data_IF_425588377322
#
_entry.id   IF_425588377322
#
_cell.length_a   1.000
_cell.length_b   1.000
_cell.length_c   1.000
_cell.angle_alpha   90.00
_cell.angle_beta   90.00
_cell.angle_gamma   90.00
#
_symmetry.space_group_name_H-M   'P 1'
#
loop_
_entity.id
_entity.type
_entity.pdbx_description
1 polymer ?
#
# COMPACT_ATOMS: atom_id res chain seq x y z
N UNK A 1 -7.97 12.75 20.09
CA UNK A 1 -7.36 11.93 19.78
C UNK A 1 -7.88 10.60 20.03
N UNK A 2 -7.54 9.51 18.85
CA UNK A 2 -8.72 8.17 18.59
C UNK A 2 -8.39 7.35 20.08
N UNK A 3 -9.82 6.96 20.82
CA UNK A 3 -9.87 5.71 21.65
C UNK A 3 -9.79 4.72 20.82
N UNK A 4 -8.87 4.13 20.78
CA UNK A 4 -8.95 2.77 21.23
C UNK A 4 -8.45 1.59 22.45
N UNK A 5 -9.80 1.60 23.28
CA UNK A 5 -9.28 0.91 24.70
C UNK A 5 -9.21 -0.35 24.56
N UNK A 6 -9.98 -1.24 23.87
CA UNK A 6 -9.74 -2.76 23.29
C UNK A 6 -8.70 -3.41 23.18
N UNK A 7 -7.53 -2.80 22.61
CA UNK A 7 -5.96 -2.50 22.10
C UNK A 7 -5.50 -2.20 23.68
N UNK A 8 -3.63 -3.24 23.41
CA UNK A 8 -2.84 -3.05 24.81
C UNK A 8 -2.16 -1.71 24.15
N UNK A 9 -0.92 -1.01 25.00
CA UNK A 9 -0.18 0.57 24.45
C UNK A 9 0.54 -0.26 23.21
N UNK A 10 0.98 -1.38 22.86
CA UNK A 10 1.96 -1.56 22.20
C UNK A 10 1.00 -1.86 20.42
N UNK A 11 -0.07 -2.67 20.78
CA UNK A 11 -1.52 -2.39 19.52
C UNK A 11 -1.46 -1.32 19.46
N UNK A 12 -1.96 -0.86 19.96
CA UNK A 12 -2.41 1.01 19.59
C UNK A 12 -1.34 1.69 19.43
N UNK A 13 -0.13 1.67 19.75
CA UNK A 13 0.71 2.61 19.11
C UNK A 13 1.34 1.92 17.63
N UNK A 14 1.12 0.97 17.09
CA UNK A 14 1.31 0.19 15.93
C UNK A 14 -0.30 0.52 15.15
N UNK A 15 -1.13 0.09 15.70
CA UNK A 15 -2.00 1.14 14.89
C UNK A 15 -2.30 2.77 14.42
N UNK A 16 -1.81 3.14 15.59
CA UNK A 16 -1.72 4.83 15.61
C UNK A 16 -0.32 5.54 13.96
N UNK A 17 0.39 4.22 13.90
CA UNK A 17 1.28 4.20 12.94
C UNK A 17 0.81 4.50 11.42
N UNK A 18 0.00 3.25 11.48
CA UNK A 18 -1.06 3.49 10.38
C UNK A 18 -1.85 4.39 10.31
N UNK A 19 -2.38 5.18 11.35
CA UNK A 19 -2.83 6.98 10.73
C UNK A 19 -1.66 8.04 10.66
N UNK A 20 -0.19 7.65 10.72
CA UNK A 20 0.77 8.55 10.49
C UNK A 20 0.83 8.23 9.19
N UNK A 21 1.49 6.82 8.91
CA UNK A 21 2.01 6.63 7.17
C UNK A 21 1.16 6.88 6.34
N UNK A 22 -0.23 6.39 6.17
CA UNK A 22 -1.22 6.69 5.67
C UNK A 22 -1.46 8.06 5.06
N UNK A 23 -1.06 9.07 5.27
CA UNK A 23 -1.15 10.55 5.34
C UNK A 23 -0.22 10.73 4.13
N UNK A 24 0.62 10.43 4.54
CA UNK A 24 2.42 10.23 2.94
C UNK A 24 1.34 9.60 1.95
N UNK A 25 1.04 8.50 1.85
CA UNK A 25 0.80 7.77 0.96
C UNK A 25 -0.69 8.23 0.41
N UNK A 26 -1.22 8.83 0.95
CA UNK A 26 -2.61 9.78 0.20
C UNK A 26 -2.49 10.99 -0.11
N UNK A 27 -1.70 11.76 0.90
CA UNK A 27 -1.96 13.56 0.08
C UNK A 27 -0.30 13.92 -0.79
N UNK A 28 0.85 12.56 -0.50
CA UNK A 28 2.13 13.13 -0.98
C UNK A 28 1.96 12.22 -2.39
N UNK A 29 2.08 10.76 -2.24
CA UNK A 29 2.30 9.68 -3.30
C UNK A 29 0.93 9.73 -4.66
N UNK A 30 -0.11 10.20 -4.06
CA UNK A 30 -1.15 9.77 -4.70
C UNK A 30 -1.55 11.19 -5.36
N UNK A 31 -1.64 12.18 -4.58
CA UNK A 31 -2.27 13.42 -5.17
C UNK A 31 -0.95 14.56 -5.35
N UNK A 32 -0.62 15.49 -4.64
CA UNK A 32 0.36 16.41 -4.92
C UNK A 32 1.29 16.03 -5.23
N UNK A 33 1.87 15.43 -5.55
CA UNK A 33 3.10 14.91 -5.86
C UNK A 33 3.42 14.93 -7.63
N UNK A 34 1.96 13.63 -8.22
CA UNK A 34 1.84 13.19 -9.41
C UNK A 34 1.47 15.36 -10.12
N UNK A 35 0.39 15.97 -9.22
CA UNK A 35 0.08 17.32 -9.78
C UNK A 35 1.55 18.27 -9.83
N UNK A 36 1.96 18.33 -8.72
CA UNK A 36 3.52 18.93 -8.95
C UNK A 36 4.29 19.07 -9.70
N UNK A 37 4.98 17.69 -9.78
CA UNK A 37 5.73 16.97 -11.29
C UNK A 37 5.77 17.59 -12.80
N UNK A 38 4.51 17.62 -13.03
CA UNK A 38 3.91 18.06 -14.50
C UNK A 38 4.52 19.21 -14.74
N UNK A 39 3.23 20.50 -13.19
CA UNK A 39 3.65 22.05 -13.64
C UNK A 39 5.12 22.18 -13.33
N UNK A 40 6.36 21.38 -12.81
CA UNK A 40 7.53 22.18 -12.37
C UNK A 40 8.21 22.10 -13.90
N UNK A 41 8.19 20.49 -14.24
CA UNK A 41 8.35 20.14 -15.70
C UNK A 41 8.13 21.32 -16.81
N UNK A 42 7.07 21.93 -16.82
CA UNK A 42 6.41 22.48 -17.96
C UNK A 42 6.88 24.23 -17.52
N UNK A 43 7.12 24.68 -16.27
CA UNK A 43 7.51 25.78 -16.17
C UNK A 43 9.47 25.61 -16.61
N UNK A 44 10.40 25.21 -16.59
CA UNK A 44 11.08 24.46 -17.18
C UNK A 44 11.12 24.21 -18.63
N UNK A 45 10.44 24.37 -18.85
CA UNK A 45 9.87 24.67 -20.90
C UNK A 45 9.95 23.07 -21.45
N UNK A 46 9.33 21.89 -20.86
CA UNK A 46 9.87 20.16 -20.77
C UNK A 46 8.05 20.36 -21.21
N UNK A 47 7.61 20.61 -22.19
CA UNK A 47 6.23 20.41 -22.66
C UNK A 47 5.46 19.05 -23.80
N UNK A 48 6.14 18.42 -23.85
CA UNK A 48 6.19 17.01 -23.93
C UNK A 48 5.36 16.41 -22.94
N UNK A 49 4.37 16.01 -22.70
CA UNK A 49 3.54 15.34 -21.70
C UNK A 49 3.52 14.13 -21.59
N UNK A 50 3.59 13.50 -23.09
CA UNK A 50 3.93 11.64 -22.80
C UNK A 50 5.95 11.59 -22.04
N UNK A 51 6.69 12.08 -22.38
CA UNK A 51 8.27 12.62 -21.87
C UNK A 51 7.58 12.60 -20.34
N UNK A 52 6.88 13.64 -19.80
CA UNK A 52 7.26 13.93 -18.48
C UNK A 52 6.47 12.38 -17.47
N UNK A 53 5.41 11.98 -18.50
CA UNK A 53 4.38 10.74 -17.95
C UNK A 53 5.11 9.49 -17.83
N UNK A 54 5.84 9.12 -19.17
CA UNK A 54 6.83 8.06 -18.96
C UNK A 54 7.99 8.25 -17.58
N UNK A 55 8.17 9.09 -18.24
CA UNK A 55 9.70 9.30 -17.17
C UNK A 55 9.13 9.11 -15.73
N UNK A 56 8.09 9.82 -15.13
CA UNK A 56 7.54 9.43 -14.15
C UNK A 56 7.09 8.19 -13.71
N UNK A 57 6.55 7.43 -14.40
CA UNK A 57 6.30 5.84 -14.92
C UNK A 57 7.70 4.79 -14.19
N UNK A 58 8.72 5.29 -15.35
CA UNK A 58 10.00 5.22 -15.22
C UNK A 58 10.28 4.75 -13.41
N UNK A 59 10.27 6.02 -13.34
CA UNK A 59 10.70 6.80 -12.12
C UNK A 59 10.51 5.40 -10.95
N UNK A 60 9.18 5.51 -10.70
CA UNK A 60 8.44 4.47 -10.28
C UNK A 60 8.67 2.97 -10.31
N UNK A 61 9.08 2.81 -11.52
CA UNK A 61 9.27 1.62 -11.60
C UNK A 61 10.34 1.16 -11.11
N UNK A 62 10.95 2.01 -11.08
CA UNK A 62 12.87 1.72 -10.81
C UNK A 62 13.20 1.82 -9.28
N UNK A 63 12.15 2.67 -8.91
CA UNK A 63 11.99 2.91 -7.17
C UNK A 63 11.52 1.26 -6.79
N UNK A 64 10.71 0.66 -7.34
CA UNK A 64 9.81 -0.45 -7.01
C UNK A 64 10.97 -1.43 -7.48
N UNK A 65 11.76 -1.78 -8.55
CA UNK A 65 12.12 -2.41 -8.52
C UNK A 65 13.75 -2.33 -7.39
N UNK A 66 14.61 -1.60 -7.32
CA UNK A 66 15.58 -1.14 -6.16
C UNK A 66 15.27 -1.81 -5.23
N UNK A 67 13.75 -1.53 -4.28
CA UNK A 67 13.39 -1.90 -3.25
C UNK A 67 13.15 -3.70 -3.19
N UNK A 68 12.30 -4.26 -4.19
CA UNK A 68 12.15 -5.30 -4.60
C UNK A 68 13.53 -6.39 -4.36
N UNK A 69 14.85 -6.19 -4.86
CA UNK A 69 16.02 -5.99 -5.05
C UNK A 69 17.02 -6.43 -3.34
N UNK A 70 16.81 -5.00 -3.00
CA UNK A 70 17.50 -4.71 -1.56
C UNK A 70 16.87 -5.29 -0.68
N UNK A 71 15.05 -4.98 -0.61
CA UNK A 71 14.47 -5.14 0.81
C UNK A 71 14.64 -6.30 1.37
N UNK A 72 14.92 -7.95 0.83
CA UNK A 72 15.29 -8.90 1.84
C UNK A 72 16.46 -9.15 2.32
N UNK A 73 17.66 -8.64 1.58
CA UNK A 73 18.66 -8.47 2.27
C UNK A 73 18.69 -7.17 3.76
N UNK A 74 18.56 -6.05 3.42
CA UNK A 74 18.02 -5.45 4.65
C UNK A 74 17.47 -5.70 5.55
N UNK A 75 16.50 -6.41 5.06
CA UNK A 75 15.32 -6.53 6.09
C UNK A 75 15.68 -7.94 7.30
N UNK A 76 16.58 -9.43 6.54
CA UNK A 76 17.58 -9.76 7.29
C UNK A 76 18.60 -9.14 7.77
N UNK A 77 19.11 -8.34 7.86
CA UNK A 77 20.10 -7.83 9.14
C UNK A 77 19.23 -7.01 10.24
N UNK A 78 17.68 -6.92 9.92
CA UNK A 78 16.90 -6.84 10.92
C UNK A 78 16.58 -7.70 11.89
N UNK A 79 16.77 -9.10 11.61
CA UNK A 79 16.43 -10.29 12.18
C UNK A 79 17.65 -9.96 13.74
N UNK A 80 18.62 -9.36 13.71
CA UNK A 80 19.15 -9.08 14.81
C UNK A 80 18.88 -7.86 15.78
N UNK A 81 19.06 -8.59 17.16
CA UNK A 81 18.82 -8.09 18.00
C UNK A 81 19.26 -6.31 18.27
N UNK A 82 17.47 -5.96 18.28
CA UNK A 82 17.64 -4.50 18.34
C UNK A 82 18.05 -3.43 17.06
N UNK A 83 18.21 -4.56 16.02
CA UNK A 83 18.19 -3.80 14.57
C UNK A 83 16.96 -3.42 13.74
N UNK A 84 15.46 -4.15 14.07
CA UNK A 84 14.64 -4.36 13.33
C UNK A 84 14.09 -2.44 13.68
N UNK A 85 14.32 -1.95 14.90
CA UNK A 85 13.50 -1.22 15.38
C UNK A 85 14.30 0.28 15.10
N UNK A 86 15.88 0.02 15.08
CA UNK A 86 17.28 0.82 14.45
C UNK A 86 17.17 1.19 12.83
N UNK A 87 16.44 0.48 12.59
CA UNK A 87 16.56 0.32 10.35
C UNK A 87 14.83 0.99 10.53
N UNK A 88 14.14 0.27 11.11
CA UNK A 88 12.53 1.60 11.03
C UNK A 88 12.72 2.75 11.16
N UNK A 89 13.13 2.92 12.24
CA UNK A 89 13.68 4.79 12.83
C UNK A 89 14.36 5.27 11.23
N UNK A 90 15.49 4.69 10.73
CA UNK A 90 16.23 5.33 9.99
C UNK A 90 15.80 5.80 8.94
N UNK A 91 14.80 4.71 7.98
CA UNK A 91 13.85 4.53 6.94
C UNK A 91 13.15 5.77 6.97
N UNK A 92 12.46 5.40 8.32
CA UNK A 92 11.05 6.74 8.27
C UNK A 92 11.81 8.20 7.98
N UNK A 93 12.72 8.12 8.83
CA UNK A 93 13.74 10.25 9.06
C UNK A 93 14.17 9.58 7.56
N UNK A 94 14.53 9.10 6.55
CA UNK A 94 14.98 9.11 5.13
C UNK A 94 13.45 9.49 4.32
N UNK A 95 12.41 8.84 4.60
CA UNK A 95 11.19 9.08 4.19
C UNK A 95 10.77 10.53 4.53
N UNK A 96 10.85 11.05 5.72
CA UNK A 96 10.24 12.24 6.43
C UNK A 96 10.97 13.35 6.04
N UNK A 97 12.41 13.27 5.56
CA UNK A 97 13.74 13.97 4.95
C UNK A 97 13.40 14.68 3.69
N UNK A 98 13.25 13.14 2.88
CA UNK A 98 12.77 13.43 1.33
C UNK A 98 11.53 14.36 1.62
N UNK A 99 10.74 14.10 2.24
CA UNK A 99 8.98 14.84 2.13
C UNK A 99 9.32 16.10 2.54
N UNK A 100 9.72 16.53 3.12
CA UNK A 100 10.44 17.90 4.02
C UNK A 100 11.24 18.61 2.67
N UNK A 101 11.57 17.86 1.56
CA UNK A 101 12.88 18.01 0.25
C UNK A 101 11.47 18.70 -0.63
N UNK A 102 10.64 17.84 -0.89
CA UNK A 102 9.67 18.09 -1.93
C UNK A 102 8.75 19.05 -1.68
N UNK A 103 8.98 20.01 -0.46
CA UNK A 103 8.15 21.11 0.37
C UNK A 103 9.20 22.20 -0.12
N UNK A 104 10.54 22.36 -0.65
CA UNK A 104 11.22 23.26 -1.09
C UNK A 104 11.03 23.81 -2.30
N UNK A 105 10.56 25.03 -2.69
CA UNK A 105 10.07 26.06 -3.77
C UNK A 105 11.58 25.60 -4.79
N UNK A 106 11.10 26.05 -6.09
CA UNK A 106 12.13 26.74 -7.03
C UNK A 106 13.48 25.65 -7.13
N UNK A 107 12.88 24.13 -6.36
CA UNK A 107 13.75 22.68 -7.43
C UNK A 107 13.35 22.93 -8.68
N UNK A 108 14.78 22.20 -9.18
CA UNK A 108 14.44 21.83 -10.49
C UNK A 108 13.85 20.63 -10.71
N UNK A 109 13.35 20.03 -11.60
CA UNK A 109 12.67 19.30 -12.14
C UNK A 109 13.15 17.87 -11.87
N UNK A 110 14.10 17.71 -12.65
CA UNK A 110 15.14 17.00 -11.92
C UNK A 110 15.60 16.52 -10.64
N UNK A 111 15.87 17.19 -9.72
CA UNK A 111 16.14 17.83 -8.42
C UNK A 111 15.43 17.14 -7.93
N UNK A 112 13.98 17.77 -8.02
CA UNK A 112 12.13 16.91 -7.67
C UNK A 112 11.94 15.82 -7.80
N UNK A 113 12.77 15.24 -8.79
CA UNK A 113 12.56 13.69 -8.91
C UNK A 113 13.15 12.55 -8.24
N UNK A 114 14.84 13.42 -7.66
CA UNK A 114 15.42 12.62 -7.20
C UNK A 114 15.34 12.47 -5.85
N UNK A 115 14.56 13.83 -5.29
CA UNK A 115 13.85 13.96 -3.69
C UNK A 115 13.00 12.70 -3.31
N UNK A 116 12.39 13.39 -4.87
CA UNK A 116 10.67 12.13 -4.80
C UNK A 116 11.17 10.57 -4.35
N UNK A 117 12.56 10.25 -5.01
CA UNK A 117 12.98 8.36 -5.04
C UNK A 117 13.46 8.37 -3.74
N UNK A 118 14.12 9.18 -2.83
CA UNK A 118 15.06 9.44 -1.83
C UNK A 118 13.27 9.35 -0.73
N UNK A 119 12.30 10.19 -0.60
CA UNK A 119 11.27 9.98 0.22
C UNK A 119 10.11 9.20 -0.33
N UNK A 120 10.20 8.33 -1.35
CA UNK A 120 9.72 7.04 -1.54
C UNK A 120 10.27 5.83 -1.21
N UNK A 121 11.69 5.36 -1.17
CA UNK A 121 12.42 4.73 -0.56
C UNK A 121 12.50 4.80 0.83
N UNK A 122 12.68 5.68 1.10
CA UNK A 122 12.62 5.69 2.74
C UNK A 122 11.13 5.61 3.54
N UNK A 123 10.28 5.93 2.90
CA UNK A 123 8.62 5.37 2.86
C UNK A 123 8.29 4.33 2.89
N UNK A 124 8.42 3.39 2.09
CA UNK A 124 8.35 2.11 1.33
C UNK A 124 9.21 1.77 2.31
N UNK A 125 10.65 1.20 2.74
CA UNK A 125 11.46 0.53 3.34
C UNK A 125 10.73 0.69 5.00
N UNK A 126 10.34 1.82 5.33
CA UNK A 126 10.00 1.73 6.80
C UNK A 126 8.98 1.02 7.01
N UNK A 127 7.81 1.19 5.76
CA UNK A 127 6.32 0.57 5.97
C UNK A 127 6.90 -1.33 6.22
N UNK A 128 7.49 -1.80 5.54
CA UNK A 128 8.17 -3.17 5.11
C UNK A 128 8.46 -3.70 6.76
N UNK A 129 9.30 -2.91 6.92
CA UNK A 129 9.50 -3.14 8.89
C UNK A 129 8.51 -2.82 9.57
N UNK A 130 7.54 -1.90 9.76
CA UNK A 130 5.80 -1.91 10.40
C UNK A 130 5.39 -2.82 9.69
N UNK A 131 5.16 -3.32 8.45
CA UNK A 131 4.30 -5.09 8.72
C UNK A 131 4.97 -6.24 9.61
N UNK A 132 6.74 -6.01 9.77
CA UNK A 132 7.17 -7.10 10.24
C UNK A 132 7.07 -7.09 11.58
N UNK A 133 6.57 -5.39 12.38
CA UNK A 133 6.33 -5.74 13.49
C UNK A 133 5.10 -5.78 14.46
N UNK A 134 4.48 -6.12 13.75
CA UNK A 134 3.12 -7.05 13.91
C UNK A 134 3.38 -8.31 14.73
N UNK A 135 4.29 -9.36 14.70
CA UNK A 135 4.88 -10.36 15.27
C UNK A 135 5.45 -9.83 16.87
N UNK A 136 5.83 -8.32 16.70
CA UNK A 136 6.24 -7.97 18.20
C UNK A 136 5.37 -7.31 19.32
N UNK A 137 3.99 -7.07 18.58
CA UNK A 137 3.15 -6.01 18.86
C UNK A 137 2.02 -6.92 19.56
N UNK A 138 1.55 -8.35 19.07
CA UNK A 138 0.50 -8.61 19.24
C UNK A 138 0.65 -10.32 19.55
N UNK A 139 -0.06 -10.92 19.97
CA UNK A 139 -0.50 -12.56 19.73
C UNK A 139 -0.87 -12.81 18.18
N UNK A 140 -0.60 -14.38 17.92
CA UNK A 140 -1.25 -14.73 16.73
C UNK A 140 -2.95 -14.52 16.69
N UNK A 141 -3.64 -14.88 17.43
CA UNK A 141 -5.37 -14.69 17.49
C UNK A 141 -5.60 -13.64 17.94
N UNK A 142 -4.75 -12.49 17.67
CA UNK A 142 -5.02 -11.21 17.69
C UNK A 142 -4.32 -9.98 16.35
N UNK A 143 -3.66 -11.01 15.53
CA UNK A 143 -3.43 -10.19 14.23
C UNK A 143 -4.20 -9.54 13.27
N UNK A 144 -5.38 -10.38 13.54
CA UNK A 144 -6.48 -10.05 12.32
C UNK A 144 -6.88 -8.84 12.72
N UNK A 145 -7.28 -8.61 14.14
CA UNK A 145 -7.86 -7.94 15.08
C UNK A 145 -7.15 -6.29 14.71
N UNK A 146 -5.59 -6.64 15.23
CA UNK A 146 -5.06 -5.44 15.17
C UNK A 146 -4.09 -4.93 13.80
N UNK A 147 -4.25 -5.43 12.80
CA UNK A 147 -3.83 -5.49 11.35
C UNK A 147 -4.94 -4.71 10.52
N UNK A 148 -6.11 -4.68 11.71
CA UNK A 148 -7.48 -4.61 10.22
C UNK A 148 -8.01 -3.52 11.18
N UNK A 149 -7.88 -2.69 12.28
CA UNK A 149 -7.62 -1.84 13.13
C UNK A 149 -6.63 -0.90 12.62
N UNK A 150 -5.55 -1.44 12.12
CA UNK A 150 -4.62 -0.62 11.63
C UNK A 150 -4.90 0.31 10.53
N UNK A 151 -5.39 -0.66 9.34
CA UNK A 151 -5.86 -0.06 7.98
C UNK A 151 -7.25 1.02 7.96
N UNK A 152 -8.02 0.13 8.87
CA UNK A 152 -9.34 1.24 8.84
C UNK A 152 -8.99 2.65 9.56
N UNK A 153 -8.33 2.79 11.02
CA UNK A 153 -7.80 3.61 11.17
C UNK A 153 -6.91 4.66 10.32
N UNK A 154 -5.97 4.16 9.42
CA UNK A 154 -5.48 4.87 8.25
C UNK A 154 -5.78 5.43 7.26
N UNK A 155 -7.28 4.59 7.27
CA UNK A 155 -8.21 5.52 5.98
C UNK A 155 -8.36 6.44 6.44
N UNK A 156 -9.49 6.60 7.37
CA UNK A 156 -10.24 8.04 8.28
C UNK A 156 -9.05 8.56 8.82
N UNK A 157 -7.80 8.32 9.20
CA UNK A 157 -7.04 9.25 9.70
C UNK A 157 -6.56 9.87 8.66
N UNK A 158 -5.95 9.37 7.19
CA UNK A 158 -5.42 10.16 6.22
C UNK A 158 -5.73 11.32 5.73
N UNK A 159 -7.44 11.25 5.79
CA UNK A 159 -8.39 12.17 5.52
C UNK A 159 -8.09 13.55 6.01
N UNK A 160 -7.72 13.69 7.01
CA UNK A 160 -7.96 14.81 7.95
C UNK A 160 -6.79 15.63 7.52
N UNK A 161 -5.27 15.01 7.12
CA UNK A 161 -4.46 15.85 7.28
C UNK A 161 -4.39 16.16 5.71
N UNK A 162 -4.83 15.13 4.61
CA UNK A 162 -5.43 15.13 3.56
C UNK A 162 -5.79 16.43 3.00
N UNK A 163 -7.67 16.38 3.40
CA UNK A 163 -8.15 17.39 3.65
C UNK A 163 -7.94 19.16 3.86
N UNK A 164 -6.71 19.06 5.06
CA UNK A 164 -6.44 19.95 5.65
C UNK A 164 -5.25 21.23 4.52
N UNK A 165 -4.42 19.98 4.02
CA UNK A 165 -3.08 20.37 3.21
C UNK A 165 -3.50 20.34 1.30
N UNK A 166 -4.65 19.84 1.10
CA UNK A 166 -5.40 20.65 -0.25
C UNK A 166 -6.23 21.58 0.07
N UNK A 167 -6.56 22.00 0.89
CA UNK A 167 -7.14 23.56 1.13
C UNK A 167 -6.71 24.61 0.29
N UNK A 168 -5.51 25.41 0.40
CA UNK A 168 -4.37 26.14 0.06
C UNK A 168 -4.42 26.14 -1.65
N UNK A 169 -4.22 24.78 -2.17
CA UNK A 169 -4.38 24.23 -3.59
C UNK A 169 -5.27 24.38 -4.29
N UNK A 170 -6.76 24.15 -3.21
CA UNK A 170 -8.03 24.46 -3.98
C UNK A 170 -8.12 26.16 -4.41
N UNK A 171 -7.96 26.70 -3.08
CA UNK A 171 -8.02 28.44 -3.38
C UNK A 171 -7.51 28.77 -4.26
N UNK A 172 -6.07 28.18 -4.86
CA UNK A 172 -5.65 28.72 -5.79
C UNK A 172 -6.38 28.11 -7.08
N UNK A 173 -6.62 26.68 -7.38
CA UNK A 173 -7.37 26.26 -8.33
C UNK A 173 -8.28 26.79 -8.22
N UNK A 174 -9.38 27.18 -7.76
CA UNK A 174 -10.27 28.26 -8.19
C UNK A 174 -10.54 29.64 -8.35
N UNK A 175 -9.15 30.08 -8.31
CA UNK A 175 -8.50 31.55 -8.42
C UNK A 175 -8.89 32.67 -7.79
N UNK A 176 -9.38 32.02 -6.28
CA UNK A 176 -9.29 32.74 -4.86
C UNK A 176 -8.29 33.57 -4.52
N UNK A 177 -7.07 32.66 -4.61
CA UNK A 177 -5.29 33.03 -4.42
C UNK A 177 -4.97 32.88 -5.44
N UNK A 178 -3.76 33.78 -6.27
CA UNK A 178 -3.01 34.22 -7.20
C UNK A 178 -1.92 32.41 -7.62
N UNK A 179 -2.33 32.52 -8.78
CA UNK A 179 -1.27 31.32 -9.54
C UNK A 179 0.14 31.00 -8.83
N UNK A 180 0.77 32.39 -8.55
CA UNK A 180 1.86 32.76 -8.23
C UNK A 180 2.35 31.53 -7.23
N UNK A 181 1.26 31.15 -6.35
CA UNK A 181 1.31 30.35 -4.82
C UNK A 181 1.02 28.64 -5.55
N UNK A 182 0.72 28.43 -6.34
CA UNK A 182 0.89 27.20 -6.85
C UNK A 182 1.74 26.23 -5.99
N UNK A 183 2.86 26.35 -6.34
CA UNK A 183 3.99 25.22 -5.50
C UNK A 183 4.22 25.79 -4.35
N UNK A 184 3.75 27.05 -3.40
CA UNK A 184 3.14 26.83 -2.14
C UNK A 184 2.41 25.86 -1.52
N UNK A 185 1.42 26.38 -2.40
CA UNK A 185 -0.20 25.55 -2.18
C UNK A 185 0.00 24.19 -1.48
N UNK A 186 0.91 23.04 -2.64
CA UNK A 186 1.13 22.37 -2.49
C UNK A 186 2.11 21.66 -1.45
N UNK A 187 3.36 22.64 -1.39
CA UNK A 187 4.32 22.57 -0.21
C UNK A 187 3.90 22.24 1.00
N UNK A 188 2.55 22.98 1.12
CA UNK A 188 2.46 23.36 2.60
C UNK A 188 1.54 21.92 3.03
N UNK A 189 0.74 21.39 1.95
CA UNK A 189 0.09 19.82 1.53
C UNK A 189 1.39 18.66 2.20
N UNK A 190 2.99 18.85 1.41
CA UNK A 190 3.56 17.90 1.96
C UNK A 190 4.09 18.15 3.55
N UNK A 191 3.98 19.37 3.79
CA UNK A 191 4.56 19.90 5.39
C UNK A 191 3.13 19.72 6.61
N UNK A 192 2.05 19.73 6.16
CA UNK A 192 0.86 18.77 7.02
C UNK A 192 1.34 17.21 7.07
N UNK A 193 1.06 16.86 6.15
CA UNK A 193 1.01 15.41 6.02
C UNK A 193 2.64 14.61 6.20
N UNK A 194 3.78 15.32 6.23
CA UNK A 194 5.09 14.95 6.81
C UNK A 194 4.80 15.14 8.85
N UNK A 195 4.28 16.68 9.23
CA UNK A 195 3.94 16.64 10.61
C UNK A 195 2.79 15.99 10.72
N UNK A 196 2.19 15.02 10.35
CA UNK A 196 0.90 14.10 11.14
C UNK A 196 1.97 12.77 11.07
N UNK A 197 2.80 12.55 10.07
CA UNK A 197 3.04 11.10 10.32
C UNK A 197 4.42 11.31 11.44
N UNK A 198 4.86 12.05 11.36
CA UNK A 198 5.83 12.78 12.45
C UNK A 198 4.99 12.54 13.99
N UNK A 199 4.17 13.03 14.27
CA UNK A 199 3.55 13.26 15.43
C UNK A 199 2.80 12.20 15.98
N UNK A 200 2.04 11.30 14.78
CA UNK A 200 1.42 9.98 15.08
C UNK A 200 2.32 8.51 14.99
N UNK A 201 3.56 9.05 14.38
CA UNK A 201 4.70 8.09 14.99
C UNK A 201 5.03 7.98 16.18
N UNK A 202 5.52 8.93 17.47
CA UNK A 202 5.48 9.37 18.41
C UNK A 202 5.66 7.81 19.32
N UNK A 203 3.92 7.02 19.69
CA UNK A 203 3.93 6.41 20.39
C UNK A 203 4.83 4.59 19.67
N UNK A 204 4.69 4.28 18.89
CA UNK A 204 5.71 3.45 18.06
C UNK A 204 7.22 3.21 18.50
N UNK A 205 7.83 4.82 18.59
CA UNK A 205 9.14 4.64 18.53
C UNK A 205 9.44 4.86 20.05
N UNK A 206 8.78 4.55 20.86
CA UNK A 206 8.72 4.84 22.26
C UNK A 206 7.94 3.91 23.15
N UNK A 207 6.64 2.65 22.23
CA UNK A 207 6.25 1.63 23.42
C UNK A 207 6.62 0.44 22.82
N UNK A 208 7.09 0.53 21.13
CA UNK A 208 7.18 -0.86 20.68
C UNK A 208 9.18 -1.31 20.44
N UNK A 209 9.18 -2.32 20.99
CA UNK A 209 10.70 -3.08 20.75
C UNK A 209 10.52 -3.96 20.25
N UNK A 210 11.79 -4.80 19.49
CA UNK A 210 11.79 -5.80 18.85
C UNK A 210 11.56 -6.94 19.89
N UNK A 211 10.90 -7.89 19.84
CA UNK A 211 10.85 -8.68 20.64
C UNK A 211 11.43 -10.02 20.47
N UNK A 212 11.07 -10.07 19.18
CA UNK A 212 11.93 -11.75 18.29
C UNK A 212 13.21 -11.52 17.30
N UNK A 213 13.93 -11.62 17.76
CA UNK A 213 15.20 -11.59 17.46
C UNK A 213 16.20 -12.81 17.61
N UNK A 214 17.12 -12.94 16.70
CA UNK A 214 18.57 -13.90 16.68
C UNK A 214 19.62 -12.92 17.13
N UNK A 215 20.67 -13.88 18.16
CA UNK A 215 21.79 -12.97 18.62
C UNK A 215 22.60 -12.63 17.02
N UNK A 216 23.31 -11.62 18.03
CA UNK A 216 24.28 -10.95 16.79
C UNK A 216 25.72 -11.74 16.88
N UNK A 217 26.06 -11.97 15.51
CA UNK A 217 27.24 -12.73 14.81
C UNK A 217 28.16 -11.96 14.56
N UNK A 218 29.34 -12.29 14.60
CA UNK A 218 30.71 -11.52 14.05
C UNK A 218 30.69 -12.01 12.63
N UNK A 219 29.97 -12.97 12.14
CA UNK A 219 29.81 -13.18 10.56
C UNK A 219 28.47 -12.88 10.01
N UNK A 220 27.92 -12.11 10.37
CA UNK A 220 26.18 -11.30 10.21
C UNK A 220 26.32 -11.35 8.64
N UNK A 221 26.91 -10.75 8.28
CA UNK A 221 26.92 -10.43 6.31
C UNK A 221 26.49 -11.65 5.38
N UNK A 222 28.04 -12.55 6.05
CA UNK A 222 28.10 -14.30 5.71
C UNK A 222 26.66 -14.79 5.88
N UNK A 223 25.77 -14.96 7.07
CA UNK A 223 24.95 -15.44 7.96
C UNK A 223 23.66 -14.93 7.05
N UNK A 224 23.67 -13.26 7.05
CA UNK A 224 22.14 -12.79 5.87
C UNK A 224 22.18 -13.90 4.85
N UNK A 225 23.21 -13.78 3.67
CA UNK A 225 23.50 -14.62 2.89
C UNK A 225 23.06 -15.88 2.69
N UNK A 226 23.81 -16.66 3.84
CA UNK A 226 23.40 -18.01 3.79
C UNK A 226 22.22 -18.73 4.41
N UNK A 227 21.37 -17.50 5.23
CA UNK A 227 19.92 -17.69 5.68
C UNK A 227 18.71 -17.41 4.29
N UNK A 228 19.24 -16.69 3.26
CA UNK A 228 18.42 -16.16 2.21
C UNK A 228 18.21 -17.83 1.22
N UNK A 229 19.56 -17.80 0.79
CA UNK A 229 20.39 -19.25 0.44
C UNK A 229 19.64 -20.47 1.24
N UNK A 230 19.53 -20.58 2.31
CA UNK A 230 18.65 -21.90 3.14
C UNK A 230 17.04 -21.60 2.80
N UNK A 231 16.60 -20.53 3.00
CA UNK A 231 15.05 -20.16 2.57
C UNK A 231 14.33 -21.03 1.39
N UNK A 232 15.63 -20.85 0.01
CA UNK A 232 15.10 -21.30 -1.17
C UNK A 232 15.77 -22.85 -1.33
N UNK A 233 16.89 -22.88 -0.48
CA UNK A 233 17.19 -24.86 -0.73
C UNK A 233 16.01 -25.78 0.48
N UNK A 234 15.65 -25.12 1.30
CA UNK A 234 14.76 -25.32 2.02
C UNK A 234 13.07 -25.08 1.73
N UNK A 235 12.93 -24.96 0.06
CA UNK A 235 11.28 -24.42 -0.01
C UNK A 235 10.54 -25.53 0.40
N UNK A 236 10.63 -26.59 0.37
CA UNK A 236 10.12 -27.98 0.88
C UNK A 236 9.38 -27.20 2.40
N UNK A 237 9.97 -26.91 3.28
CA UNK A 237 9.66 -26.82 4.23
C UNK A 237 8.79 -25.44 4.52
N UNK A 238 9.38 -24.42 3.95
CA UNK A 238 8.10 -23.12 3.03
C UNK A 238 7.60 -23.05 2.35
N UNK A 239 7.06 -24.42 1.60
CA UNK A 239 6.16 -24.91 0.55
C UNK A 239 4.89 -23.68 0.40
N UNK A 240 4.61 -23.59 1.56
CA UNK A 240 2.79 -23.04 1.74
C UNK A 240 2.90 -21.69 1.59
N UNK A 241 4.11 -21.20 2.47
CA UNK A 241 4.65 -19.67 2.54
C UNK A 241 4.64 -19.19 1.16
N UNK A 242 5.33 -19.79 0.38
CA UNK A 242 5.31 -19.56 -1.29
C UNK A 242 4.69 -19.91 -2.23
N UNK A 243 3.96 -21.32 -1.73
CA UNK A 243 2.03 -20.78 -2.05
C UNK A 243 1.18 -19.59 -1.69
N UNK A 244 1.29 -19.67 -0.57
CA UNK A 244 0.63 -18.11 -0.17
C UNK A 244 0.83 -16.85 -1.10
N UNK A 245 2.49 -16.40 -1.07
CA UNK A 245 3.21 -15.51 -1.46
C UNK A 245 2.44 -15.02 -3.12
N UNK A 246 2.80 -16.75 -3.68
CA UNK A 246 2.06 -16.48 -5.77
C UNK A 246 0.65 -16.42 -5.57
N UNK A 247 -0.08 -16.18 -4.50
CA UNK A 247 -1.64 -16.47 -4.53
C UNK A 247 -2.07 -15.04 -3.99
N UNK A 248 -1.04 -14.57 -3.26
CA UNK A 248 -1.02 -13.19 -3.08
C UNK A 248 -1.02 -12.42 -3.78
N UNK A 249 0.25 -12.40 -4.43
CA UNK A 249 0.77 -11.69 -6.00
C UNK A 249 -0.31 -11.51 -6.60
N UNK A 250 -0.97 -12.76 -7.47
CA UNK A 250 -2.17 -12.56 -8.00
C UNK A 250 -3.63 -12.19 -7.67
N UNK A 251 -4.00 -12.43 -6.66
CA UNK A 251 -5.24 -11.73 -5.79
C UNK A 251 -4.73 -10.25 -5.46
N UNK A 252 -3.62 -9.54 -5.22
CA UNK A 252 -3.56 -8.36 -4.83
C UNK A 252 -3.31 -7.25 -5.76
N UNK A 253 -2.62 -8.08 -7.16
CA UNK A 253 -2.52 -7.56 -8.61
C UNK A 253 -3.85 -6.85 -8.81
N UNK A 254 -5.21 -7.71 -8.86
CA UNK A 254 -6.48 -7.74 -9.16
C UNK A 254 -6.66 -6.16 -8.12
N UNK A 255 -6.66 -6.84 -6.78
CA UNK A 255 -7.10 -5.13 -6.21
C UNK A 255 -6.55 -4.26 -6.08
N UNK A 256 -5.49 -3.87 -6.85
CA UNK A 256 -4.75 -2.59 -6.15
C UNK A 256 -5.09 -2.34 -8.24
N UNK A 257 -5.61 -2.97 -9.50
CA UNK A 257 -5.44 -2.42 -10.43
C UNK A 257 -7.17 -2.27 -10.48
N UNK A 258 -8.36 -2.54 -10.19
CA UNK A 258 -9.69 -2.42 -10.62
C UNK A 258 -9.23 -1.06 -9.49
N UNK A 259 -8.90 -0.81 -8.43
CA UNK A 259 -8.98 0.66 -8.24
C UNK A 259 -8.26 2.05 -8.93
N UNK A 260 -7.31 1.56 -9.61
CA UNK A 260 -6.57 2.51 -10.31
C UNK A 260 -7.58 2.61 -12.01
N UNK A 261 -8.03 1.53 -12.33
CA UNK A 261 -9.05 1.49 -13.84
C UNK A 261 -9.99 2.19 -13.97
N UNK A 262 -10.96 2.04 -12.30
CA UNK A 262 -11.91 3.36 -12.00
C UNK A 262 -11.52 4.38 -12.28
N UNK A 263 -10.65 4.99 -12.02
CA UNK A 263 -10.64 6.48 -12.65
C UNK A 263 -10.41 6.19 -13.75
N UNK A 264 -8.91 5.59 -14.77
CA UNK A 264 -9.10 5.38 -16.19
C UNK A 264 -10.53 5.77 -16.82
N UNK A 265 -11.09 4.53 -16.52
CA UNK A 265 -12.73 4.15 -17.03
C UNK A 265 -13.23 5.59 -16.70
N UNK A 266 -13.55 5.95 -15.76
CA UNK A 266 -14.14 7.44 -15.68
C UNK A 266 -13.48 8.44 -16.24
N UNK A 267 -12.30 8.79 -16.84
CA UNK A 267 -12.06 9.28 -17.56
C UNK A 267 -12.53 9.56 -19.10
N UNK A 268 -12.10 7.85 -19.42
CA UNK A 268 -12.60 7.28 -20.97
C UNK A 268 -14.27 7.74 -21.06
N UNK A 269 -15.15 7.88 -19.98
CA UNK A 269 -16.83 8.15 -19.82
C UNK A 269 -16.68 9.66 -19.96
N UNK A 270 -15.86 10.43 -19.99
CA UNK A 270 -15.86 11.81 -19.50
C UNK A 270 -16.42 12.44 -18.09
N UNK A 271 -15.65 11.09 -17.05
CA UNK A 271 -16.81 11.79 -15.59
C UNK A 271 -15.81 13.05 -14.93
N UNK A 272 -16.87 14.18 -15.11
CA UNK A 272 -16.03 15.14 -14.31
C UNK A 272 -14.98 14.94 -12.95
N UNK A 273 -13.78 15.25 -13.40
CA UNK A 273 -13.14 15.39 -12.01
C UNK A 273 -13.52 15.59 -10.46
N UNK A 274 -14.83 16.03 -10.22
CA UNK A 274 -15.14 16.26 -9.10
C UNK A 274 -16.07 14.97 -8.85
N UNK A 275 -16.75 14.40 -9.79
CA UNK A 275 -17.04 12.91 -9.33
C UNK A 275 -16.05 11.58 -9.30
N UNK A 276 -14.69 11.92 -10.07
CA UNK A 276 -13.87 11.20 -9.45
C UNK A 276 -12.97 11.03 -7.92
N UNK A 277 -13.11 12.60 -7.57
CA UNK A 277 -12.44 12.63 -6.61
C UNK A 277 -13.81 12.04 -5.18
N UNK A 278 -14.92 12.02 -5.50
CA UNK A 278 -16.41 11.62 -4.53
C UNK A 278 -15.68 10.22 -4.73
N UNK A 279 -15.35 9.84 -5.31
CA UNK A 279 -15.44 8.09 -5.58
C UNK A 279 -14.33 7.94 -4.76
N UNK A 280 -13.16 8.68 -5.12
CA UNK A 280 -12.11 8.35 -4.05
C UNK A 280 -12.37 8.55 -2.39
N UNK A 281 -12.86 9.39 -2.52
CA UNK A 281 -13.61 10.17 -0.77
C UNK A 281 -14.58 8.86 -0.10
N UNK A 282 -15.72 8.25 -1.33
CA UNK A 282 -16.36 7.32 -1.00
C UNK A 282 -15.59 5.99 -0.30
N UNK A 283 -14.63 5.41 -1.31
CA UNK A 283 -13.97 4.34 -0.76
C UNK A 283 -13.65 4.42 0.57
N UNK A 284 -12.83 5.41 0.74
CA UNK A 284 -11.97 5.74 1.96
C UNK A 284 -13.22 5.58 3.04
N UNK A 285 -14.24 6.45 2.88
CA UNK A 285 -15.16 6.57 4.11
C UNK A 285 -15.73 4.93 4.26
N UNK A 286 -16.10 4.14 3.17
CA UNK A 286 -16.48 2.89 3.33
C UNK A 286 -15.60 1.73 3.61
N UNK A 287 -14.13 1.95 3.36
CA UNK A 287 -13.06 1.04 3.76
C UNK A 287 -12.66 1.08 5.48
N UNK A 288 -13.16 2.15 5.75
CA UNK A 288 -12.79 2.24 7.53
C UNK A 288 -14.17 1.32 8.31
N UNK A 289 -14.92 1.12 8.26
CA UNK A 289 -16.06 0.17 9.00
C UNK A 289 -15.84 -1.18 8.96
N UNK A 290 -15.55 -1.34 6.85
CA UNK A 290 -15.33 -2.52 6.51
C UNK A 290 -14.34 -3.13 7.18
N UNK A 291 -12.71 -2.48 7.02
CA UNK A 291 -11.98 -3.39 7.54
C UNK A 291 -12.18 -3.68 9.09
N UNK A 292 -12.86 -2.80 9.58
CA UNK A 292 -12.92 -3.20 11.30
C UNK A 292 -14.06 -4.74 11.57
N UNK A 293 -14.75 -4.66 10.32
CA UNK A 293 -15.85 -5.58 10.10
C UNK A 293 -15.29 -7.65 9.57
N UNK A 294 -14.33 -6.94 8.47
CA UNK A 294 -13.43 -8.02 8.28
C UNK A 294 -12.49 -8.59 9.30
N UNK A 295 -11.93 -7.66 10.30
CA UNK A 295 -10.89 -8.32 11.03
C UNK A 295 -11.97 -8.81 12.47
N UNK A 296 -13.19 -8.75 12.76
CA UNK A 296 -14.11 -9.56 13.45
C UNK A 296 -14.51 -10.23 12.89
N UNK A 297 -14.91 -10.91 11.75
CA UNK A 297 -15.81 -11.40 11.09
C UNK A 297 -14.39 -12.73 11.12
N UNK A 298 -13.21 -12.62 10.96
CA UNK A 298 -12.19 -13.60 10.86
C UNK A 298 -12.41 -14.87 11.85
N UNK A 299 -12.46 -13.76 13.07
CA UNK A 299 -12.91 -15.03 14.81
C UNK A 299 -13.92 -16.12 14.63
N UNK A 300 -14.71 -15.84 13.37
CA UNK A 300 -15.90 -16.36 13.57
C UNK A 300 -15.61 -17.42 11.90
N UNK A 301 -15.45 -17.03 10.87
CA UNK A 301 -15.38 -16.93 9.53
C UNK A 301 -13.85 -17.98 9.53
N UNK A 302 -13.18 -17.35 9.96
CA UNK A 302 -11.79 -17.80 10.08
C UNK A 302 -10.79 -16.82 9.03
N UNK A 303 -9.69 -16.55 8.82
CA UNK A 303 -8.95 -15.82 8.52
C UNK A 303 -8.53 -16.42 6.55
N UNK A 304 -8.61 -17.32 6.46
CA UNK A 304 -8.46 -17.93 5.03
C UNK A 304 -9.85 -17.74 3.96
N UNK A 305 -10.78 -17.93 5.09
CA UNK A 305 -12.16 -18.00 4.14
C UNK A 305 -12.55 -16.51 4.00
N UNK A 306 -12.35 -15.18 4.53
CA UNK A 306 -12.39 -14.07 4.93
C UNK A 306 -11.78 -13.80 3.39
N UNK A 307 -10.39 -14.20 3.30
CA UNK A 307 -9.71 -13.87 1.82
C UNK A 307 -10.69 -14.29 0.96
N UNK A 308 -10.86 -15.31 0.91
CA UNK A 308 -12.05 -15.94 -0.34
C UNK A 308 -13.27 -15.20 -0.19
N UNK A 309 -13.77 -14.73 0.66
CA UNK A 309 -15.16 -13.56 0.73
C UNK A 309 -14.46 -12.46 -0.01
N UNK A 310 -13.32 -12.00 0.41
CA UNK A 310 -12.88 -10.78 -0.28
C UNK A 310 -12.40 -11.00 -2.34
N UNK A 311 -12.08 -12.04 -2.26
CA UNK A 311 -11.78 -12.15 -3.75
C UNK A 311 -13.13 -12.62 -4.45
N UNK A 312 -13.85 -13.06 -3.67
CA UNK A 312 -14.85 -13.40 -4.41
C UNK A 312 -16.04 -12.04 -4.68
N UNK A 313 -15.72 -11.32 -3.80
CA UNK A 313 -16.38 -9.38 -3.78
C UNK A 313 -15.97 -8.86 -5.00
N UNK A 314 -14.34 -8.83 -5.20
CA UNK A 314 -14.09 -8.49 -6.32
C UNK A 314 -14.01 -8.94 -8.02
N UNK A 315 -14.29 -10.59 -8.06
CA UNK A 315 -14.98 -10.88 -9.02
C UNK A 315 -16.43 -10.27 -9.21
N UNK A 316 -17.08 -9.87 -8.19
CA UNK A 316 -18.77 -9.55 -8.45
C UNK A 316 -17.98 -8.11 -8.48
N UNK A 317 -17.21 -6.93 -8.33
CA UNK A 317 -16.84 -5.86 -8.76
C UNK A 317 -16.40 -6.36 -10.36
N UNK A 318 -15.41 -6.76 -10.49
CA UNK A 318 -15.24 -6.97 -11.80
C UNK A 318 -16.60 -6.64 -12.85
N UNK A 319 -17.46 -8.07 -12.63
CA UNK A 319 -18.10 -8.00 -13.51
C UNK A 319 -19.21 -6.70 -13.67
N UNK A 320 -19.22 -5.99 -12.28
CA UNK A 320 -20.05 -4.66 -12.67
C UNK A 320 -19.21 -3.79 -13.40
N UNK A 321 -17.91 -3.68 -12.83
CA UNK A 321 -17.14 -2.53 -14.16
C UNK A 321 -17.28 -2.85 -15.46
N UNK A 322 -17.40 -4.19 -15.73
CA UNK A 322 -17.58 -4.96 -17.07
C UNK A 322 -19.27 -3.92 -17.80
N UNK A 323 -19.72 -3.94 -16.94
CA UNK A 323 -21.26 -3.76 -17.12
C UNK A 323 -21.25 -1.79 -17.53
N UNK A 324 -19.78 -1.51 -17.10
CA UNK A 324 -19.83 0.42 -17.34
C UNK A 324 -19.36 0.43 -19.01
N UNK A 325 -20.31 0.31 -19.90
CA UNK A 325 -20.33 0.89 -20.77
C UNK A 325 -21.05 1.96 -21.44
N UNK A 326 -21.72 2.14 -20.59
CA UNK A 326 -22.13 3.70 -21.11
C UNK A 326 -22.84 4.87 -20.56
N UNK A 327 -22.32 6.12 -20.57
CA UNK A 327 -22.74 7.06 -19.63
C UNK A 327 -23.95 7.14 -19.03
N UNK A 328 -25.20 6.56 -19.08
CA UNK A 328 -26.58 6.38 -18.14
C UNK A 328 -25.71 5.60 -17.72
N UNK A 329 -24.79 4.50 -17.46
CA UNK A 329 -24.88 3.83 -16.27
C UNK A 329 -23.81 4.66 -15.13
N UNK A 330 -23.75 5.27 -15.42
CA UNK A 330 -22.54 5.99 -14.24
C UNK A 330 -22.70 5.88 -12.44
N UNK A 331 -23.71 5.48 -12.16
CA UNK A 331 -24.53 5.44 -11.30
C UNK A 331 -23.99 3.95 -10.48
N UNK A 332 -23.37 2.91 -11.68
CA UNK A 332 -22.64 2.06 -11.23
C UNK A 332 -21.43 1.93 -10.66
N UNK A 333 -20.23 3.34 -10.85
CA UNK A 333 -19.01 3.53 -10.60
C UNK A 333 -19.96 4.07 -8.92
N UNK A 334 -20.68 4.65 -8.48
CA UNK A 334 -20.91 4.37 -6.93
C UNK A 334 -20.76 3.31 -6.14
N UNK A 335 -21.47 2.61 -6.88
CA UNK A 335 -21.69 1.05 -6.78
C UNK A 335 -20.54 0.24 -6.51
N UNK A 336 -19.84 0.37 -7.73
CA UNK A 336 -18.52 -0.15 -7.82
C UNK A 336 -17.48 0.34 -6.46
N UNK A 337 -17.29 1.90 -5.74
CA UNK A 337 -16.85 2.90 -5.38
C UNK A 337 -17.34 1.67 -3.81
N UNK A 338 -18.50 1.93 -3.46
CA UNK A 338 -19.03 1.12 -2.22
C UNK A 338 -18.38 -0.12 -1.96
N UNK A 339 -18.38 -1.16 -3.07
CA UNK A 339 -18.21 -2.49 -3.13
C UNK A 339 -16.47 -2.83 -3.13
N UNK A 340 -15.88 -1.93 -3.55
CA UNK A 340 -14.25 -1.48 -3.44
C UNK A 340 -13.99 -1.48 -2.10
N UNK A 341 -14.42 -0.12 -1.96
CA UNK A 341 -14.18 0.20 -0.05
C UNK A 341 -14.61 -0.80 0.59
N UNK A 342 -15.55 -1.74 0.52
CA UNK A 342 -16.40 -2.62 1.61
C UNK A 342 -15.07 -3.71 1.43
N UNK A 343 -14.73 -3.96 0.57
CA UNK A 343 -13.44 -5.43 0.34
C UNK A 343 -12.31 -4.55 0.50
N UNK A 344 -11.54 -3.70 0.37
CA UNK A 344 -10.11 -3.22 -0.13
C UNK A 344 -9.61 -3.27 1.29
N UNK A 345 -10.19 -2.67 2.17
CA UNK A 345 -9.08 -2.59 3.61
C UNK A 345 -8.86 -3.85 4.54
N UNK A 346 -10.19 -4.59 3.86
CA UNK A 346 -10.48 -5.74 4.64
C UNK A 346 -8.80 -6.69 4.03
N UNK A 347 -9.38 -7.35 2.73
CA UNK A 347 -8.21 -8.03 1.87
C UNK A 347 -7.41 -7.55 2.22
N UNK A 348 -6.37 -6.53 2.25
CA UNK A 348 -5.31 -5.72 2.42
C UNK A 348 -4.75 -6.53 4.20
N UNK A 349 -5.63 -6.11 4.75
CA UNK A 349 -5.36 -5.82 6.16
C UNK A 349 -4.87 -7.63 7.06
N UNK A 350 -5.94 -8.61 6.30
CA UNK A 350 -6.29 -9.86 6.38
C UNK A 350 -4.63 -10.83 5.73
N UNK A 351 -4.91 -10.40 4.53
CA UNK A 351 -3.63 -10.62 3.65
C UNK A 351 -2.19 -10.51 4.59
N UNK A 352 -2.11 -9.24 5.49
CA UNK A 352 -0.72 -9.25 6.01
C UNK A 352 -0.98 -10.00 7.15
N UNK A 353 -1.96 -9.92 8.24
CA UNK A 353 -2.46 -10.86 9.46
C UNK A 353 -2.09 -12.32 9.30
N UNK A 354 -2.56 -12.83 7.98
CA UNK A 354 -2.56 -14.02 7.44
C UNK A 354 -1.27 -14.29 7.36
N UNK A 355 -0.43 -13.71 6.88
CA UNK A 355 1.24 -14.01 6.42
C UNK A 355 1.86 -13.67 7.93
N UNK A 356 1.89 -12.96 8.64
CA UNK A 356 2.55 -12.57 9.87
C UNK A 356 2.01 -13.87 10.91
N UNK A 357 0.87 -14.31 10.45
CA UNK A 357 0.77 -15.51 11.75
C UNK A 357 1.36 -16.97 10.90
N UNK A 358 1.70 -17.16 9.44
CA UNK A 358 2.35 -17.94 8.67
C UNK A 358 3.91 -17.82 9.33
N UNK A 359 4.67 -16.92 9.19
CA UNK A 359 6.39 -16.47 9.46
C UNK A 359 6.46 -17.46 10.45
N UNK A 360 7.87 -17.51 10.71
CA UNK A 360 8.53 -17.76 12.08
C UNK A 360 8.98 -16.45 12.57
N UNK A 361 8.65 -16.06 13.74
CA UNK A 361 8.69 -14.89 14.41
C UNK A 361 9.87 -14.33 14.80
N UNK A 362 11.18 -15.00 14.41
CA UNK A 362 12.25 -14.88 14.66
C UNK A 362 13.26 -14.22 13.47
N UNK A 363 12.60 -14.97 12.38
CA UNK A 363 12.47 -14.61 11.15
C UNK A 363 11.43 -13.71 10.38
N UNK A 364 10.59 -12.94 10.92
CA UNK A 364 9.63 -12.46 10.53
C UNK A 364 9.99 -11.07 9.70
N UNK A 365 11.43 -10.44 9.27
CA UNK A 365 11.41 -9.61 8.77
C UNK A 365 12.08 -9.70 7.27
N UNK A 366 12.80 -11.10 7.46
CA UNK A 366 13.15 -11.70 6.23
C UNK A 366 12.01 -12.38 5.26
N UNK A 367 11.02 -12.69 5.85
CA UNK A 367 9.75 -13.11 5.21
C UNK A 367 9.01 -12.06 4.83
N UNK A 368 8.60 -10.70 5.57
CA UNK A 368 8.42 -9.48 5.02
C UNK A 368 9.11 -9.04 3.92
N UNK A 369 10.02 -9.45 3.89
CA UNK A 369 10.84 -8.60 2.40
C UNK A 369 10.45 -9.45 1.74
N UNK A 370 10.37 -10.53 1.31
CA UNK A 370 9.76 -11.53 0.56
C UNK A 370 7.65 -10.70 -0.14
N UNK A 371 7.20 -10.93 1.27
CA UNK A 371 5.98 -10.57 1.08
C UNK A 371 5.67 -9.20 0.51
N UNK A 372 6.62 -8.23 0.70
CA UNK A 372 6.67 -6.74 0.34
C UNK A 372 7.35 -6.78 -1.26
N UNK A 373 8.56 -7.69 -1.68
CA UNK A 373 8.91 -7.57 -3.03
C UNK A 373 7.51 -8.57 -3.64
N UNK A 374 6.98 -9.84 -3.62
CA UNK A 374 5.50 -9.88 -4.11
C UNK A 374 4.16 -8.76 -4.37
N UNK A 375 3.88 -8.24 -3.29
CA UNK A 375 2.93 -7.28 -2.98
C UNK A 375 3.31 -6.11 -4.14
N UNK A 376 4.61 -5.89 -4.06
CA UNK A 376 4.88 -4.81 -5.56
C UNK A 376 4.80 -5.14 -6.67
N UNK A 377 5.37 -6.15 -7.02
CA UNK A 377 5.43 -6.90 -8.50
C UNK A 377 3.52 -7.03 -8.86
N UNK A 378 3.21 -7.29 -7.58
CA UNK A 378 1.41 -7.09 -7.83
C UNK A 378 0.96 -5.69 -8.29
N UNK A 379 0.71 -5.61 -9.25
CA UNK A 379 0.68 -3.79 -10.05
C UNK A 379 1.03 -3.82 -11.21
N UNK A 380 1.89 -5.42 -11.98
CA UNK A 380 2.58 -5.35 -13.07
C UNK A 380 1.38 -5.82 -14.22
N UNK A 381 1.38 -7.38 -13.99
CA UNK A 381 0.29 -8.20 -14.54
C UNK A 381 -1.07 -7.40 -14.84
N UNK A 382 -2.08 -7.42 -14.30
CA UNK A 382 -3.16 -6.37 -14.50
C UNK A 382 -3.18 -5.53 -15.55
N UNK A 383 -2.09 -4.78 -15.28
CA UNK A 383 -1.94 -3.59 -16.12
C UNK A 383 -1.13 -3.94 -17.84
N UNK A 384 -0.53 -4.83 -17.90
CA UNK A 384 0.31 -5.67 -18.90
C UNK A 384 -0.93 -6.37 -19.95
N UNK A 385 -2.18 -7.25 -18.84
CA UNK A 385 -3.06 -8.05 -19.51
C UNK A 385 -4.05 -7.02 -20.49
N UNK A 386 -4.37 -5.83 -19.47
CA UNK A 386 -5.71 -5.04 -20.54
C UNK A 386 -4.76 -4.03 -21.33
N UNK A 387 -3.77 -3.71 -21.39
CA UNK A 387 -3.11 -3.01 -21.97
C UNK A 387 -2.82 -3.59 -23.74
N UNK A 388 -2.47 -5.22 -23.46
CA UNK A 388 -2.53 -6.00 -24.23
C UNK A 388 -3.24 -6.23 -25.47
N UNK A 389 -4.65 -6.59 -24.13
CA UNK A 389 -6.39 -6.91 -24.94
C UNK A 389 -6.62 -5.89 -25.72
N UNK A 390 -6.20 -4.49 -24.94
CA UNK A 390 -7.11 -2.97 -25.28
C UNK A 390 -6.18 -2.87 -26.93
N UNK A 391 -5.02 -3.24 -27.49
CA UNK A 391 -4.19 -3.11 -28.67
C UNK A 391 -5.33 -3.82 -29.52
N UNK A 392 -6.38 -4.77 -29.18
CA UNK A 392 -7.46 -5.28 -30.27
C UNK A 392 -8.20 -3.97 -30.33
N UNK A 393 -8.65 -3.07 -31.80
CA UNK A 393 -9.66 -2.27 -31.73
C UNK A 393 -11.07 -2.73 -31.40
N UNK A 394 -10.95 -4.44 -31.60
CA UNK A 394 -12.56 -4.88 -30.90
C UNK A 394 -13.30 -4.90 -29.60
N UNK A 395 -12.22 -4.69 -28.72
CA UNK A 395 -11.67 -4.99 -27.63
C UNK A 395 -12.13 -3.85 -26.72
N UNK A 396 -13.05 -3.10 -25.75
CA UNK A 396 -13.06 -1.84 -24.81
C UNK A 396 -12.50 -2.23 -23.60
N UNK A 397 -11.66 -1.15 -23.25
CA UNK A 397 -11.23 -1.13 -21.68
C UNK A 397 -11.85 -2.20 -20.47
N UNK A 398 -13.19 -1.66 -20.33
CA UNK A 398 -14.56 -2.77 -19.88
C UNK A 398 -14.25 -4.24 -19.93
N UNK A 399 -14.10 -4.72 -21.39
CA UNK A 399 -13.57 -5.80 -21.81
C UNK A 399 -12.74 -6.77 -21.16
N UNK A 400 -11.45 -5.25 -21.46
CA UNK A 400 -10.35 -6.02 -20.86
C UNK A 400 -10.16 -6.41 -19.46
N UNK A 401 -10.89 -5.44 -18.52
CA UNK A 401 -10.83 -5.53 -17.56
C UNK A 401 -11.24 -7.07 -16.78
N UNK A 402 -11.85 -7.63 -17.79
CA UNK A 402 -13.24 -8.90 -16.88
C UNK A 402 -12.04 -9.55 -17.28
N UNK A 403 -10.73 -9.84 -18.31
CA UNK A 403 -10.24 -10.59 -18.29
C UNK A 403 -9.29 -11.07 -16.80
N UNK A 404 -9.23 -9.96 -15.53
CA UNK A 404 -8.68 -10.20 -14.35
C UNK A 404 -9.28 -11.14 -13.44
N UNK A 405 -10.46 -11.46 -14.19
CA UNK A 405 -10.98 -12.70 -13.18
C UNK A 405 -9.83 -13.89 -13.57
N UNK A 406 -9.13 -14.03 -14.20
CA UNK A 406 -8.24 -15.17 -14.68
C UNK A 406 -7.80 -15.56 -13.72
N UNK A 407 -6.69 -13.94 -13.41
CA UNK A 407 -5.77 -14.39 -12.22
C UNK A 407 -6.15 -14.16 -10.83
N UNK A 408 -7.33 -13.34 -10.35
CA UNK A 408 -8.40 -13.75 -9.25
C UNK A 408 -8.72 -15.23 -8.81
N UNK A 409 -8.51 -15.69 -10.20
CA UNK A 409 -9.39 -16.91 -9.89
C UNK A 409 -8.44 -18.28 -9.21
N UNK A 410 -7.06 -17.88 -10.14
CA UNK A 410 -5.53 -18.57 -10.15
C UNK A 410 -5.00 -18.18 -8.42
N UNK A 411 -5.50 -17.01 -8.12
CA UNK A 411 -4.84 -16.64 -7.02
C UNK A 411 -5.74 -17.37 -5.90
N UNK A 412 -7.00 -17.82 -5.90
CA UNK A 412 -8.09 -17.93 -5.49
C UNK A 412 -7.79 -19.76 -5.11
N UNK A 413 -7.50 -19.92 -6.16
CA UNK A 413 -7.46 -21.91 -6.63
C UNK A 413 -5.66 -22.06 -5.68
N UNK A 414 -4.60 -21.26 -5.71
CA UNK A 414 -3.23 -21.30 -5.48
C UNK A 414 -4.00 -20.88 -3.78
N UNK A 415 -4.51 -20.14 -3.33
CA UNK A 415 -4.87 -19.89 -1.90
C UNK A 415 -5.70 -21.20 -1.44
N UNK A 416 -6.38 -21.95 -2.21
CA UNK A 416 -6.97 -23.23 -1.72
C UNK A 416 -6.06 -24.34 -1.05
N UNK A 417 -4.72 -24.45 -1.58
CA UNK A 417 -3.87 -25.14 -1.49
C UNK A 417 -3.23 -24.64 0.47
N UNK A 418 -3.15 -23.51 0.63
CA UNK A 418 -2.18 -23.15 1.66
C UNK A 418 -3.38 -23.20 2.67
N UNK A 419 -2.65 -24.57 4.29
CA UNK A 419 -3.61 -24.95 5.17
C UNK A 419 -3.79 -23.37 5.67
N UNK A 420 -5.29 -23.82 6.79
CA UNK A 420 -5.48 -22.92 7.66
C UNK A 420 -4.72 -22.39 8.77
N UNK A 421 -4.57 -21.00 9.37
CA UNK A 421 -3.63 -20.92 9.84
C UNK A 421 -3.81 -21.29 11.56
N UNK A 422 -5.46 -21.73 11.70
CA UNK A 422 -6.19 -22.12 12.56
C UNK A 422 -5.14 -23.52 13.76
N UNK A 423 -4.52 -24.06 12.32
CA UNK A 423 -4.27 -25.63 13.00
C UNK A 423 -2.34 -25.40 12.91
N UNK A 424 -1.94 -25.88 14.11
CA UNK A 424 -0.81 -25.51 14.83
C UNK A 424 -0.21 -26.53 13.69
N UNK A 425 0.89 -25.81 13.08
CA UNK A 425 1.79 -26.79 12.11
C UNK A 425 3.30 -27.11 12.31
N UNK A 426 3.48 -27.00 14.06
CA UNK A 426 4.94 -27.01 14.55
C UNK A 426 5.24 -28.77 15.08
N UNK A 427 4.12 -29.19 13.94
CA UNK A 427 5.09 -30.94 13.95
C UNK A 427 5.59 -31.31 12.61
#
# INVERSE_FOLDING_TARGET
MFKLPELSQKERSYVLYDVANSAFTLAVITVLFPLLHPYIAQQEGITDTRFISSTFMYLTSAIILTEALFSPFILSFANYAGNKMKFFKIFMFIGMIGGIGLAIPGLSWVVLLAVFVIASLGYNTSNIFYDAILVDVTSKDRMDEVSSKGYAWGYIGSLIPFMLGIVPFALVTFGIISEDYFQLSIAFGFLIAIAWWWYYSQPILRDVEQVYSIPKSDTMVRDVFSSLGDIFKNGRKYKFIFIYLAAYLLYIDVVNSVIRLATTIGQDLNVGNVTLLLVVIIVQLVAFPSAIIYGRLTKVVGTKNMLFVGILMYAITIVLVWQLNSPDRLYFMYIVAVLVGSVQGGIQSISRSFFAQMVPQEKSNEFFGFFSVFGRFAGIFSPIIIATLYQFETVTVNQAVFALIIPLGLGALLLSFVPDTRFDYSS
#
